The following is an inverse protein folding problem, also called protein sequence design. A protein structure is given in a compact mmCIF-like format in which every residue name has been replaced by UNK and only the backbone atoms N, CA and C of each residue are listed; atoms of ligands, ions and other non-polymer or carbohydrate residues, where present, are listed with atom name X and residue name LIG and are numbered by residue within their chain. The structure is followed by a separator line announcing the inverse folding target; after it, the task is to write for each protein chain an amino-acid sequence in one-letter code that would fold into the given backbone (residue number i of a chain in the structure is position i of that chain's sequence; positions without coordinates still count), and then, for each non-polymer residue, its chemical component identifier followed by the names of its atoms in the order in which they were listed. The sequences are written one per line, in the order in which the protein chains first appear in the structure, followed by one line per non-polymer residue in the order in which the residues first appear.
data_IF_116485926280
#
_entry.id   IF_116485926280
#
_cell.length_a   1.000
_cell.length_b   1.000
_cell.length_c   1.000
_cell.angle_alpha   90.00
_cell.angle_beta   90.00
_cell.angle_gamma   90.00
#
_symmetry.space_group_name_H-M   'P 1'
#
loop_
_entity.id
_entity.type
_entity.pdbx_description
1 polymer ?
#
# COMPACT_ATOMS: atom_id res chain seq x y z
N UNK A 1 2.31 9.76 10.21
CA UNK A 1 2.75 10.37 9.08
C UNK A 1 2.85 9.97 8.05
N UNK A 2 2.56 10.80 6.86
CA UNK A 2 2.41 10.46 5.41
C UNK A 2 3.88 9.42 5.07
N UNK A 3 3.94 8.77 4.07
CA UNK A 3 4.86 8.30 3.40
C UNK A 3 6.17 7.26 4.14
N UNK A 4 5.62 6.67 5.45
CA UNK A 4 6.31 6.42 6.19
C UNK A 4 6.38 4.71 6.20
N UNK A 5 5.36 3.90 5.14
CA UNK A 5 5.21 2.55 4.75
C UNK A 5 3.92 1.85 5.29
N UNK A 6 2.97 2.81 5.63
CA UNK A 6 2.07 2.03 6.30
C UNK A 6 1.04 1.11 5.13
N UNK A 7 0.36 1.50 3.99
CA UNK A 7 0.08 0.38 3.05
C UNK A 7 1.12 -0.45 2.67
N UNK A 8 2.58 -0.40 2.72
CA UNK A 8 3.54 -1.60 2.30
C UNK A 8 3.80 -2.48 3.41
N UNK A 9 3.11 -2.29 4.94
CA UNK A 9 3.03 -3.21 6.04
C UNK A 9 1.70 -4.16 5.50
N UNK A 10 0.61 -3.23 5.25
CA UNK A 10 -0.27 -4.50 4.40
C UNK A 10 -0.29 -5.62 3.96
N UNK A 11 0.66 -4.71 2.62
CA UNK A 11 0.94 -5.80 1.62
C UNK A 11 2.15 -6.50 1.94
N UNK A 12 3.04 -6.49 2.60
CA UNK A 12 4.13 -7.73 3.23
C UNK A 12 2.87 -8.42 4.58
N UNK A 13 2.09 -7.96 5.05
CA UNK A 13 1.39 -8.67 5.60
C UNK A 13 0.30 -9.98 5.11
N UNK A 14 0.06 -9.32 3.77
CA UNK A 14 -0.81 -10.29 2.82
C UNK A 14 0.18 -11.61 2.65
N UNK A 15 1.41 -11.19 1.65
CA UNK A 15 2.95 -12.26 1.30
C UNK A 15 2.77 -12.77 2.66
N UNK A 16 3.39 -12.47 3.58
CA UNK A 16 3.36 -13.24 5.06
C UNK A 16 2.47 -14.50 5.11
N UNK A 17 1.17 -14.19 5.18
CA UNK A 17 -0.06 -14.65 6.15
C UNK A 17 -0.46 -15.78 5.15
N UNK A 18 -0.91 -15.43 3.74
CA UNK A 18 -1.30 -16.00 2.79
C UNK A 18 -0.17 -16.46 1.37
N UNK A 19 1.29 -15.96 1.07
CA UNK A 19 1.92 -16.22 0.28
C UNK A 19 1.89 -15.81 -1.43
N UNK A 20 1.03 -14.70 -1.02
CA UNK A 20 0.22 -13.87 -2.11
C UNK A 20 0.44 -12.58 -1.39
N UNK A 21 1.14 -11.58 -2.21
CA UNK A 21 0.97 -9.95 -2.13
C UNK A 21 -0.37 -9.09 -2.98
N UNK A 22 -0.94 -10.47 -3.77
CA UNK A 22 -2.10 -9.82 -4.07
C UNK A 22 -3.34 -10.44 -3.43
N UNK A 23 -3.03 -10.79 -1.93
CA UNK A 23 -4.64 -11.70 -1.48
C UNK A 23 -4.27 -10.08 -0.31
N UNK A 24 -4.34 -9.10 -1.28
CA UNK A 24 -5.10 -7.34 -0.65
C UNK A 24 -6.17 -6.83 -0.94
N UNK A 25 -6.77 -6.76 -0.12
CA UNK A 25 -8.56 -5.99 -0.79
C UNK A 25 -7.83 -4.74 -0.41
N UNK A 26 -7.51 -3.31 -1.21
CA UNK A 26 -7.43 -2.02 -0.59
C UNK A 26 -8.96 -1.23 -0.81
N UNK A 27 -9.91 -0.51 -0.36
CA UNK A 27 -10.59 -0.09 0.02
C UNK A 27 -9.81 1.75 0.49
N UNK A 28 -9.91 2.88 -0.14
CA UNK A 28 -9.70 3.78 0.42
C UNK A 28 -11.05 4.60 0.75
N UNK A 29 -11.10 5.03 2.01
CA UNK A 29 -12.12 5.87 2.81
C UNK A 29 -12.50 6.92 2.14
N UNK A 30 -11.75 7.87 1.76
CA UNK A 30 -11.90 8.97 0.83
C UNK A 30 -12.47 9.19 -0.24
N UNK A 31 -12.80 7.69 -0.60
CA UNK A 31 -14.06 7.96 -1.32
C UNK A 31 -15.92 7.41 -1.04
N UNK A 32 -15.68 7.01 0.53
CA UNK A 32 -17.12 6.67 1.50
C UNK A 32 -17.01 8.33 2.88
N UNK A 33 -16.34 9.54 1.90
CA UNK A 33 -17.10 10.56 2.94
C UNK A 33 -18.47 10.54 3.08
N UNK A 34 -19.49 10.20 2.14
CA UNK A 34 -20.59 10.80 2.06
C UNK A 34 -21.76 9.16 2.58
N UNK A 35 -22.74 9.80 2.95
CA UNK A 35 -23.57 8.63 3.25
C UNK A 35 -24.46 7.58 2.24
N UNK A 36 -24.43 8.27 1.06
CA UNK A 36 -24.73 7.31 -0.20
C UNK A 36 -23.75 6.45 -0.72
N UNK A 37 -22.41 6.73 -0.41
CA UNK A 37 -21.38 6.11 -0.80
C UNK A 37 -21.44 4.48 0.02
N UNK A 38 -21.58 4.46 1.60
CA UNK A 38 -21.31 3.83 2.33
C UNK A 38 -22.04 2.47 1.68
N UNK A 39 -23.15 2.90 1.23
CA UNK A 39 -24.00 0.98 0.47
C UNK A 39 -23.24 0.97 -0.36
N UNK A 40 -22.32 1.05 -1.34
CA UNK A 40 -21.36 0.82 -1.99
C UNK A 40 -20.61 -0.37 -1.25
N UNK A 41 -19.91 -0.51 0.05
CA UNK A 41 -19.36 -1.09 0.39
C UNK A 41 -20.09 -2.56 0.46
N UNK A 42 -21.78 -2.92 1.16
CA UNK A 42 -22.33 -3.94 1.43
C UNK A 42 -23.19 -4.21 -0.39
N UNK A 43 -23.26 -3.02 -0.92
CA UNK A 43 -24.42 -3.14 -2.35
C UNK A 43 -25.52 -2.84 -2.12
N UNK A 44 -26.09 -2.51 -3.31
CA UNK A 44 -27.30 -1.70 -2.62
C UNK A 44 -28.21 -2.66 -2.37
N UNK A 45 -29.25 -2.11 -1.72
CA UNK A 45 -30.76 -2.85 -1.69
C UNK A 45 -32.07 -3.03 -2.78
N UNK A 46 -32.22 -3.94 -2.78
CA UNK A 46 -32.99 -4.54 -4.47
C UNK A 46 -34.05 -3.34 -4.88
N UNK A 47 -33.54 -2.82 -5.72
CA UNK A 47 -34.87 -1.62 -6.84
C UNK A 47 -33.67 -0.22 -6.72
N UNK A 48 -32.70 -0.65 -5.90
CA UNK A 48 -31.67 0.77 -6.39
C UNK A 48 -30.33 0.31 -7.38
N UNK A 49 -30.04 1.62 -8.12
CA UNK A 49 -28.81 1.56 -8.79
C UNK A 49 -27.74 1.13 -8.14
N UNK A 50 -27.31 -0.43 -9.08
CA UNK A 50 -25.81 -0.55 -8.42
C UNK A 50 -26.30 -2.00 -7.61
N UNK A 51 -27.57 -2.57 -7.29
CA UNK A 51 -28.01 -3.69 -6.93
C UNK A 51 -27.14 -5.15 -7.76
N UNK A 52 -26.78 -5.21 -8.75
CA UNK A 52 -26.59 -5.91 -9.63
C UNK A 52 -25.39 -6.55 -9.01
N UNK A 53 -23.82 -4.92 -8.74
CA UNK A 53 -22.70 -5.13 -8.78
C UNK A 53 -22.27 -5.30 -7.70
N UNK A 54 -23.24 -5.75 -6.83
CA UNK A 54 -23.00 -6.07 -5.19
C UNK A 54 -21.78 -5.01 -4.34
N UNK A 55 -21.41 -5.46 -3.06
CA UNK A 55 -20.79 -4.75 -2.34
C UNK A 55 -19.27 -4.82 -2.38
N UNK A 56 -18.71 -3.40 -2.85
CA UNK A 56 -17.25 -3.51 -3.29
C UNK A 56 -16.56 -4.53 -1.92
N UNK A 57 -16.85 -4.23 -0.85
CA UNK A 57 -16.44 -5.08 0.72
C UNK A 57 -16.55 -6.70 0.47
N UNK A 58 -17.93 -6.85 0.59
CA UNK A 58 -18.44 -7.84 0.91
C UNK A 58 -18.48 -9.32 -0.57
N UNK A 59 -18.29 -8.68 -1.89
CA UNK A 59 -17.91 -8.96 -3.16
C UNK A 59 -16.65 -9.27 -3.04
N UNK A 60 -15.35 -8.81 -2.70
CA UNK A 60 -13.96 -9.06 -2.64
C UNK A 60 -13.57 -10.08 -2.12
N UNK A 61 -14.40 -9.70 -0.17
CA UNK A 61 -13.84 -10.62 0.58
C UNK A 61 -14.86 -12.13 0.47
N UNK A 62 -15.96 -12.50 -0.14
CA UNK A 62 -16.70 -13.00 -1.11
C UNK A 62 -15.76 -14.42 -2.02
N UNK A 63 -15.15 -13.90 -2.70
CA UNK A 63 -14.25 -14.15 -3.82
C UNK A 63 -12.96 -14.51 -3.20
N UNK A 64 -12.30 -13.39 -2.01
CA UNK A 64 -11.15 -13.80 -1.53
C UNK A 64 -11.08 -14.05 -0.04
N UNK A 65 -11.58 -14.90 0.97
CA UNK A 65 -11.98 -15.05 2.03
C UNK A 65 -10.76 -14.98 3.08
N UNK A 66 -9.80 -15.37 2.54
CA UNK A 66 -8.31 -15.35 3.04
C UNK A 66 -7.30 -14.26 1.97
N UNK A 67 -7.76 -12.63 2.80
CA UNK A 67 -7.49 -11.68 2.66
C UNK A 67 -6.99 -10.44 3.84
N UNK A 68 -5.88 -9.64 3.45
CA UNK A 68 -5.95 -8.58 4.43
C UNK A 68 -7.07 -7.61 3.25
N UNK A 69 -7.69 -6.92 4.23
CA UNK A 69 -8.48 -6.18 3.62
C UNK A 69 -8.16 -4.56 4.55
N UNK A 70 -7.10 -3.65 3.44
CA UNK A 70 -6.82 -2.61 3.93
C UNK A 70 -7.49 -1.20 3.86
N UNK A 71 -8.32 -0.94 5.13
CA UNK A 71 -8.94 0.47 5.15
C UNK A 71 -8.20 1.79 4.89
N UNK A 72 -7.88 2.36 4.21
CA UNK A 72 -6.98 3.75 3.93
C UNK A 72 -7.78 4.51 4.17
N UNK A 73 -7.26 5.53 5.53
CA UNK A 73 -7.61 7.14 5.46
C UNK A 73 -8.62 6.91 6.76
N UNK A 74 -9.14 5.77 7.42
CA UNK A 74 -10.15 5.63 7.91
C UNK A 74 -10.80 6.84 9.15
N UNK A 75 -9.79 8.06 9.16
CA UNK A 75 -10.52 9.18 9.83
C UNK A 75 -11.10 10.16 8.55
N UNK A 76 -11.44 9.22 7.33
CA UNK A 76 -11.96 10.49 6.18
C UNK A 76 -13.53 9.49 6.03
N UNK A 77 -13.70 8.45 6.78
CA UNK A 77 -14.90 8.09 6.91
C UNK A 77 -16.13 7.83 7.36
N UNK A 78 -17.25 8.18 6.52
CA UNK A 78 -18.24 9.07 6.92
C UNK A 78 -18.99 7.85 8.76
N UNK A 79 -19.13 8.31 9.64
CA UNK A 79 -19.99 7.64 10.70
C UNK A 79 -20.19 6.06 10.60
N UNK A 80 -21.37 6.11 8.89
CA UNK A 80 -21.86 4.91 9.43
C UNK A 80 -21.06 3.71 8.42
N UNK A 81 -20.08 4.00 8.03
CA UNK A 81 -18.63 2.81 8.24
C UNK A 81 -18.68 2.35 9.21
N UNK A 82 -18.28 3.32 10.13
CA UNK A 82 -17.52 2.45 11.50
C UNK A 82 -18.90 1.24 11.88
N UNK A 83 -20.20 1.60 11.84
CA UNK A 83 -21.04 0.99 12.25
C UNK A 83 -21.20 -0.57 11.49
N UNK A 84 -20.99 -0.26 10.73
CA UNK A 84 -20.60 -1.40 9.28
C UNK A 84 -19.14 -2.39 10.21
N UNK A 85 -18.18 -1.27 10.49
CA UNK A 85 -17.19 -2.20 10.61
C UNK A 85 -17.27 -2.89 11.90
N UNK A 86 -17.89 -2.34 13.08
CA UNK A 86 -18.25 -2.65 14.37
C UNK A 86 -19.21 -4.21 14.22
N UNK A 87 -19.99 -4.36 13.33
CA UNK A 87 -20.45 -5.53 13.02
C UNK A 87 -19.57 -6.55 12.84
N UNK A 88 -18.75 -6.09 11.90
CA UNK A 88 -17.69 -7.30 11.38
C UNK A 88 -16.61 -7.67 12.40
N UNK A 89 -16.28 -6.37 13.39
CA UNK A 89 -15.67 -7.03 14.59
C UNK A 89 -16.08 -7.22 15.55
N UNK A 90 -17.07 -7.35 15.76
CA UNK A 90 -18.19 -8.14 17.05
C UNK A 90 -18.49 -9.33 15.91
N UNK A 91 -18.62 -9.56 14.71
CA UNK A 91 -19.82 -10.82 14.71
C UNK A 91 -19.14 -12.04 13.72
N UNK A 92 -17.72 -11.24 13.04
CA UNK A 92 -17.08 -11.69 12.02
C UNK A 92 -17.56 -12.02 11.27
N UNK A 93 -18.61 -11.34 10.49
CA UNK A 93 -19.60 -11.51 9.24
C UNK A 93 -20.22 -10.39 8.84
N UNK A 94 -20.29 -9.91 7.78
CA UNK A 94 -21.44 -9.10 7.07
C UNK A 94 -22.76 -9.19 6.28
N UNK A 95 -24.08 -9.12 6.17
CA UNK A 95 -24.83 -9.09 5.46
C UNK A 95 -24.89 -7.74 3.99
N UNK A 96 -25.17 -8.75 3.03
CA UNK A 96 -24.56 -7.39 1.43
C UNK A 96 -26.10 -7.35 1.52
N UNK A 97 -26.34 -6.35 0.63
CA UNK A 97 -27.56 -5.71 -0.17
C UNK A 97 -28.55 -7.27 -0.59
N UNK A 98 -27.78 -7.95 -0.86
CA UNK A 98 -28.61 -8.99 -1.65
C UNK A 98 -29.03 -10.07 -0.40
N UNK A 99 -28.97 -9.26 0.71
CA UNK A 99 -29.27 -10.48 2.00
C UNK A 99 -28.40 -11.84 2.00
N UNK A 100 -27.23 -11.92 1.59
CA UNK A 100 -26.10 -12.98 2.14
C UNK A 100 -25.20 -12.93 2.94
N UNK A 101 -24.58 -13.28 3.75
CA UNK A 101 -24.00 -13.66 4.82
C UNK A 101 -22.63 -13.73 4.47
N UNK A 102 -21.81 -12.50 4.35
CA UNK A 102 -20.16 -12.91 4.24
C UNK A 102 -19.48 -13.07 5.37
N UNK A 103 -18.65 -14.33 5.48
CA UNK A 103 -17.65 -14.65 6.44
C UNK A 103 -16.38 -13.62 6.36
N UNK A 104 -15.90 -13.34 7.60
CA UNK A 104 -14.65 -12.23 7.54
C UNK A 104 -14.21 -12.93 8.42
N UNK A 105 -14.30 -14.33 8.95
CA UNK A 105 -13.68 -14.95 10.16
C UNK A 105 -12.27 -14.95 10.00
N UNK A 106 -10.98 -15.34 8.73
CA UNK A 106 -10.53 -15.30 8.02
C UNK A 106 -9.69 -14.19 7.03
N UNK A 107 -10.03 -13.00 7.61
CA UNK A 107 -9.34 -11.87 6.67
C UNK A 107 -8.67 -10.94 8.35
N UNK A 108 -7.72 -9.96 8.05
CA UNK A 108 -7.35 -9.46 8.46
C UNK A 108 -7.45 -8.59 8.75
N UNK A 109 -8.27 -7.23 9.10
CA UNK A 109 -8.50 -5.93 8.68
C UNK A 109 -7.08 -4.75 9.42
N UNK A 110 -6.68 -3.99 8.49
CA UNK A 110 -5.86 -3.07 8.65
C UNK A 110 -6.39 -2.31 8.11
N UNK A 111 -6.06 -1.04 9.48
CA UNK A 111 -7.11 0.31 8.98
C UNK A 111 -5.30 1.69 9.23
N UNK A 112 -5.60 2.38 8.05
CA UNK A 112 -4.40 3.51 8.22
C UNK A 112 -5.15 4.28 8.36
N UNK A 113 -4.34 5.94 9.31
CA UNK A 113 -4.42 6.71 9.72
C UNK A 113 -3.45 7.70 9.21
N UNK A 114 -3.21 9.11 9.22
CA UNK A 114 -2.64 10.43 9.36
C UNK A 114 -3.20 11.53 10.33
N UNK A 115 -3.80 11.05 11.46
CA UNK A 115 -4.31 11.54 12.62
C UNK A 115 -3.29 11.68 13.08
N UNK A 116 -2.85 13.16 14.00
CA UNK A 116 -1.55 13.20 15.19
C UNK A 116 -2.43 12.62 16.57
N UNK A 117 -1.70 12.04 17.09
CA UNK A 117 -2.37 11.71 18.68
C UNK A 117 -2.97 10.45 19.06
N UNK A 118 -3.49 10.02 19.71
CA UNK A 118 -4.00 9.10 20.33
C UNK A 118 -5.49 8.75 19.40
N UNK A 119 -5.54 7.53 18.41
CA UNK A 119 -7.13 7.29 18.52
C UNK A 119 -8.02 7.68 19.16
N UNK A 120 -7.91 7.43 20.42
CA UNK A 120 -8.95 7.41 21.75
C UNK A 120 -9.48 8.75 21.54
N UNK A 121 -8.74 9.70 21.47
CA UNK A 121 -9.16 11.01 20.56
C UNK A 121 -10.20 11.12 19.82
N UNK A 122 -9.80 10.53 18.25
CA UNK A 122 -10.16 11.03 17.57
C UNK A 122 -11.48 10.07 17.08
N UNK A 123 -11.60 8.83 17.60
CA UNK A 123 -12.56 7.67 17.21
C UNK A 123 -13.15 7.24 19.22
N UNK A 124 -14.42 6.75 18.87
CA UNK A 124 -15.17 6.28 19.10
C UNK A 124 -14.68 5.72 20.05
N UNK A 125 -14.16 5.22 21.52
CA UNK A 125 -14.02 4.18 22.38
C UNK A 125 -14.68 2.80 22.17
N UNK A 126 -15.99 2.40 22.19
CA UNK A 126 -16.59 1.32 21.40
C UNK A 126 -15.84 1.12 19.89
N UNK A 127 -14.98 1.80 19.35
CA UNK A 127 -14.59 0.88 17.63
C UNK A 127 -12.99 0.70 18.10
N UNK A 128 -12.53 1.79 19.19
CA UNK A 128 -10.77 1.79 19.01
C UNK A 128 -10.92 -0.11 20.52
N UNK A 129 -11.61 -0.05 20.97
CA UNK A 129 -11.61 -1.12 21.83
C UNK A 129 -11.67 -2.62 21.53
N UNK A 130 -12.37 -2.44 20.24
CA UNK A 130 -11.96 -3.65 19.42
C UNK A 130 -10.73 -3.87 18.14
N UNK A 131 -10.12 -3.03 18.38
CA UNK A 131 -9.15 -2.77 17.54
C UNK A 131 -7.78 -3.96 18.44
N UNK A 132 -7.31 -4.81 18.10
CA UNK A 132 -6.54 -5.64 18.85
C UNK A 132 -5.11 -5.02 18.57
N UNK A 133 -4.82 -4.77 18.18
CA UNK A 133 -2.80 -3.87 17.95
C UNK A 133 -2.97 -1.95 17.25
N UNK A 134 -2.60 -1.32 18.10
CA UNK A 134 -2.46 -0.02 17.17
C UNK A 134 -0.84 0.10 17.25
N UNK A 135 -0.31 0.48 15.76
CA UNK A 135 1.04 0.00 15.48
C UNK A 135 1.61 2.08 14.63
N UNK A 136 2.36 2.63 15.61
CA UNK A 136 2.79 3.87 15.60
C UNK A 136 3.78 3.66 14.65
N UNK A 137 3.64 4.72 13.74
CA UNK A 137 4.74 5.01 12.65
C UNK A 137 5.07 6.11 12.84
N UNK A 138 6.67 6.03 13.11
CA UNK A 138 7.79 7.68 13.32
C UNK A 138 7.75 7.97 12.05
N UNK A 139 8.52 9.34 12.02
CA UNK A 139 8.93 9.32 10.72
C UNK A 139 10.42 9.18 9.93
N UNK A 140 10.36 8.75 9.04
CA UNK A 140 11.63 8.40 8.05
C UNK A 140 13.22 9.27 8.52
N UNK A 141 13.60 8.51 9.25
CA UNK A 141 15.51 9.30 9.66
C UNK A 141 15.89 8.90 7.88
N UNK A 142 17.41 9.48 7.85
CA UNK A 142 18.22 9.00 6.88
C UNK A 142 18.91 7.79 6.69
N UNK A 143 18.64 6.58 7.79
CA UNK A 143 18.49 6.16 8.05
C UNK A 143 17.67 4.34 7.36
N UNK A 144 16.69 5.31 7.50
CA UNK A 144 15.21 4.70 6.69
C UNK A 144 15.04 4.64 5.70
N UNK A 145 15.52 5.65 5.06
CA UNK A 145 15.68 5.84 3.55
C UNK A 145 16.49 5.35 2.63
N UNK A 146 18.39 4.98 3.70
CA UNK A 146 19.16 3.99 3.08
C UNK A 146 18.59 2.38 2.51
N UNK A 147 17.62 1.74 3.88
CA UNK A 147 16.60 1.01 3.92
C UNK A 147 16.04 0.55 3.08
N UNK A 148 15.55 1.51 2.60
CA UNK A 148 14.36 1.80 1.48
C UNK A 148 15.05 1.86 0.54
N UNK A 149 15.37 2.90 -0.39
CA UNK A 149 16.43 2.53 -1.69
C UNK A 149 16.85 1.60 -1.69
N UNK A 150 17.42 0.77 -0.84
CA UNK A 150 18.01 -1.01 -0.80
C UNK A 150 16.53 -1.31 -1.30
N UNK A 151 15.89 -2.16 -0.60
CA UNK A 151 14.36 -2.59 -1.07
C UNK A 151 14.15 -2.03 -2.51
N UNK A 152 13.92 -1.13 -2.73
CA UNK A 152 13.81 -0.81 -3.99
C UNK A 152 14.55 -0.92 -5.44
N UNK A 153 15.62 -0.74 -5.01
CA UNK A 153 16.97 -1.17 -6.01
C UNK A 153 16.75 -2.96 -5.61
N UNK A 154 16.61 -3.38 -5.04
CA UNK A 154 16.67 -5.09 -5.11
C UNK A 154 15.11 -5.37 -6.22
N UNK A 155 14.06 -4.75 -6.11
CA UNK A 155 13.22 -5.02 -6.87
C UNK A 155 13.64 -4.90 -8.13
N UNK A 156 14.39 -3.79 -8.35
CA UNK A 156 15.03 -3.51 -9.76
C UNK A 156 15.64 -4.46 -10.08
N UNK A 157 17.07 -4.74 -9.58
CA UNK A 157 18.03 -6.04 -9.77
C UNK A 157 17.55 -7.56 -10.09
N UNK A 158 16.48 -7.79 -9.08
CA UNK A 158 15.66 -8.91 -9.91
C UNK A 158 14.60 -9.04 -11.15
N UNK A 159 14.41 -7.79 -11.58
CA UNK A 159 13.64 -7.49 -13.10
C UNK A 159 14.76 -7.84 -13.91
N UNK A 160 16.36 -7.05 -13.25
CA UNK A 160 17.29 -7.06 -14.45
C UNK A 160 17.77 -8.53 -14.73
N UNK A 161 17.85 -9.09 -13.71
CA UNK A 161 18.22 -10.49 -13.22
C UNK A 161 17.55 -11.72 -14.16
N UNK A 162 16.09 -11.11 -14.58
CA UNK A 162 15.38 -12.12 -15.33
C UNK A 162 15.84 -11.82 -17.25
N UNK A 163 16.51 -10.80 -17.07
CA UNK A 163 17.05 -10.16 -18.36
C UNK A 163 18.81 -10.63 -18.32
N UNK A 164 19.33 -11.27 -17.30
CA UNK A 164 20.60 -11.87 -17.06
C UNK A 164 21.57 -10.21 -17.36
N UNK A 165 21.10 -9.03 -16.81
CA UNK A 165 21.90 -8.12 -16.76
C UNK A 165 21.92 -8.22 -15.06
N UNK A 166 23.56 -7.64 -14.81
CA UNK A 166 23.69 -7.08 -13.44
C UNK A 166 23.86 -5.81 -13.36
N UNK A 167 22.91 -5.54 -11.94
CA UNK A 167 22.80 -3.95 -11.47
C UNK A 167 23.41 -3.39 -10.38
N UNK A 168 24.56 -2.74 -10.20
CA UNK A 168 25.63 -2.43 -9.49
C UNK A 168 25.04 -0.82 -9.01
N UNK A 169 24.76 -0.28 -7.55
CA UNK A 169 24.99 0.82 -7.71
C UNK A 169 25.69 1.34 -6.30
N UNK A 170 26.39 2.20 -6.92
CA UNK A 170 27.42 2.86 -5.41
C UNK A 170 26.56 3.55 -4.33
N UNK A 171 27.19 3.23 -3.20
CA UNK A 171 26.48 3.77 -1.87
C UNK A 171 26.05 5.60 -2.53
N UNK A 172 27.18 6.42 -2.60
CA UNK A 172 27.13 7.78 -3.17
C UNK A 172 25.58 7.86 -3.95
N UNK A 173 25.92 6.88 -5.54
CA UNK A 173 24.60 7.12 -6.31
C UNK A 173 23.41 6.45 -5.51
N UNK A 174 23.30 5.69 -4.27
CA UNK A 174 22.41 5.62 -3.53
C UNK A 174 21.39 6.38 -2.23
N UNK A 175 23.00 7.60 -2.42
CA UNK A 175 22.64 8.86 -1.26
C UNK A 175 21.74 9.20 -1.71
N UNK A 176 22.32 9.85 -2.90
CA UNK A 176 21.94 10.94 -4.26
C UNK A 176 20.17 10.58 -4.30
N UNK A 177 19.78 9.36 -4.54
CA UNK A 177 18.13 8.89 -5.03
C UNK A 177 17.84 8.82 -3.79
N UNK A 178 18.30 8.52 -2.33
CA UNK A 178 17.67 8.66 -1.66
C UNK A 178 17.33 10.23 -1.02
N UNK A 179 18.29 11.11 -0.99
CA UNK A 179 17.95 12.49 -1.36
C UNK A 179 16.77 13.06 -1.54
N UNK A 180 17.20 12.95 -3.12
CA UNK A 180 15.86 13.42 -4.25
C UNK A 180 14.55 12.97 -3.70
N UNK A 181 14.62 11.38 -3.22
CA UNK A 181 13.74 10.62 -3.22
C UNK A 181 12.45 11.15 -1.86
N UNK A 182 12.89 12.14 -0.90
CA UNK A 182 12.56 11.90 0.43
C UNK A 182 12.16 13.49 0.44
N UNK A 183 10.79 14.03 0.81
CA UNK A 183 10.26 15.14 1.01
C UNK A 183 9.51 15.00 2.58
N UNK A 184 10.07 15.98 3.30
CA UNK A 184 9.41 16.45 4.63
C UNK A 184 7.40 16.05 4.83
N UNK A 185 6.89 16.49 4.12
CA UNK A 185 5.46 16.27 3.63
C UNK A 185 4.90 15.34 3.94
N UNK A 186 5.87 14.26 2.70
CA UNK A 186 5.23 13.31 1.78
C UNK A 186 5.91 12.08 2.26
N UNK A 187 6.66 12.20 2.69
CA UNK A 187 8.04 11.33 3.30
C UNK A 187 8.61 10.33 2.25
N UNK A 188 8.75 9.40 1.84
CA UNK A 188 9.67 8.42 0.93
C UNK A 188 8.64 7.98 -0.26
N UNK A 189 7.53 8.85 -0.07
CA UNK A 189 6.57 8.54 -1.45
C UNK A 189 6.84 8.86 -3.08
N UNK A 190 8.11 10.18 -2.97
CA UNK A 190 8.16 10.47 -4.12
C UNK A 190 9.63 9.52 -4.40
N UNK A 191 10.02 8.64 -3.70
CA UNK A 191 10.99 7.95 -3.76
C UNK A 191 10.76 7.01 -5.24
N UNK A 192 10.46 5.95 -5.25
CA UNK A 192 9.49 5.27 -6.51
C UNK A 192 9.61 5.99 -7.54
N UNK A 193 9.04 7.47 -7.44
CA UNK A 193 9.23 8.08 -9.01
C UNK A 193 10.44 8.49 -9.00
N UNK A 194 11.52 8.07 -8.63
CA UNK A 194 13.06 9.18 -8.37
C UNK A 194 13.69 7.90 -9.40
N UNK A 195 13.65 7.32 -8.56
CA UNK A 195 13.83 5.47 -8.98
C UNK A 195 13.49 5.53 -10.08
N UNK A 196 12.58 5.10 -10.77
CA UNK A 196 11.79 5.24 -12.10
C UNK A 196 12.50 5.96 -12.89
N UNK A 197 12.60 7.24 -12.84
CA UNK A 197 12.72 8.37 -13.60
C UNK A 197 14.60 8.22 -14.18
N UNK A 198 15.43 8.29 -12.63
CA UNK A 198 16.51 8.06 -12.60
C UNK A 198 17.34 7.34 -13.06
N UNK A 199 16.87 6.13 -12.70
CA UNK A 199 17.21 4.36 -13.39
C UNK A 199 16.70 3.67 -14.21
N UNK A 200 14.82 3.22 -13.64
CA UNK A 200 14.14 2.22 -14.95
C UNK A 200 14.45 2.69 -15.92
N UNK A 201 13.91 4.44 -15.81
CA UNK A 201 13.54 4.77 -18.08
C UNK A 201 14.84 5.04 -18.40
N UNK A 202 15.83 5.16 -17.77
CA UNK A 202 17.27 5.36 -18.76
C UNK A 202 17.81 3.65 -18.97
N UNK A 203 17.45 3.27 -18.28
CA UNK A 203 18.14 1.88 -18.20
C UNK A 203 17.25 1.19 -19.23
N UNK A 204 15.67 1.39 -19.28
CA UNK A 204 15.12 0.39 -20.15
C UNK A 204 15.19 0.72 -21.48
N UNK A 205 15.69 2.40 -22.01
CA UNK A 205 16.01 3.03 -23.07
C UNK A 205 17.44 2.18 -23.65
N UNK A 206 18.00 2.15 -22.82
CA UNK A 206 19.49 1.97 -23.27
C UNK A 206 19.81 0.02 -23.99
N UNK A 207 18.55 -0.67 -22.52
CA UNK A 207 18.73 -2.13 -23.11
C UNK A 207 18.08 -2.04 -24.45
N UNK A 208 16.98 -1.28 -24.41
CA UNK A 208 16.03 -1.37 -25.98
C UNK A 208 16.87 -0.61 -27.25
N UNK A 209 17.83 0.07 -27.26
CA UNK A 209 18.93 0.51 -28.05
C UNK A 209 19.57 -0.69 -27.84
N UNK A 210 19.54 -1.43 -27.61
CA UNK A 210 21.04 -1.97 -27.87
C UNK A 210 22.02 -1.62 -26.69
N UNK A 211 22.17 -0.97 -26.36
CA UNK A 211 23.69 -0.43 -25.55
C UNK A 211 24.04 -1.84 -24.21
N UNK A 212 23.26 -1.75 -23.66
CA UNK A 212 23.55 -2.91 -23.26
C UNK A 212 22.27 -3.96 -23.41
N UNK A 213 23.61 -5.45 -23.41
CA UNK A 213 22.67 -6.83 -23.40
C UNK A 213 22.84 -7.77 -22.57
N UNK A 214 22.25 -9.13 -22.76
CA UNK A 214 22.25 -10.04 -21.58
C UNK A 214 23.32 -10.70 -21.74
N UNK A 215 23.84 -10.40 -20.16
CA UNK A 215 25.47 -10.65 -19.78
C UNK A 215 26.06 -9.61 -19.39
N UNK A 216 25.54 -8.16 -19.50
CA UNK A 216 26.25 -7.52 -18.90
C UNK A 216 26.24 -6.89 -17.71
N UNK A 217 27.02 -6.06 -17.22
CA UNK A 217 27.56 -5.58 -15.82
C UNK A 217 27.25 -4.01 -15.97
N UNK A 218 26.08 -3.69 -15.26
CA UNK A 218 26.14 -2.32 -15.29
C UNK A 218 26.43 -1.79 -14.10
N UNK A 219 27.03 -0.64 -13.74
CA UNK A 219 27.28 0.31 -12.62
C UNK A 219 26.61 1.30 -12.80
N UNK A 220 26.10 2.10 -11.73
CA UNK A 220 25.15 3.31 -11.29
C UNK A 220 26.29 4.00 -10.51
N UNK A 221 26.72 5.51 -10.99
CA UNK A 221 27.27 5.99 -10.03
C UNK A 221 26.91 7.12 -9.95
N UNK A 222 27.37 8.02 -9.31
CA UNK A 222 26.81 9.67 -9.69
C UNK A 222 28.08 10.62 -9.71
N UNK A 223 28.32 10.96 -10.22
CA UNK A 223 29.70 12.73 -10.74
C UNK A 223 28.27 14.25 -10.15
N UNK A 224 29.04 14.81 -9.33
CA UNK A 224 28.51 16.03 -9.11
C UNK A 224 26.91 16.09 -9.09
N UNK A 225 26.81 14.93 -7.91
CA UNK A 225 24.94 14.66 -7.57
C UNK A 225 24.52 14.19 -8.86
N UNK A 226 24.86 14.24 -10.19
CA UNK A 226 24.22 13.70 -11.36
C UNK A 226 24.35 11.54 -11.24
N UNK A 227 23.00 11.36 -11.57
CA UNK A 227 23.49 9.50 -11.87
C UNK A 227 24.26 9.31 -12.92
N UNK A 228 25.04 8.72 -12.90
CA UNK A 228 25.60 7.79 -14.19
C UNK A 228 25.65 6.22 -14.87
N UNK A 229 26.37 6.17 -15.74
CA UNK A 229 26.01 4.34 -16.18
C UNK A 229 27.23 4.34 -16.93
N UNK A 230 27.45 3.13 -16.24
CA UNK A 230 28.93 2.63 -17.16
C UNK A 230 28.91 1.09 -17.34
#
# INVERSE_FOLDING_TARGET
PTGVGKTELARALAEFLFDDDHAMIRIDMSEYMEKFNVSRLTGAPPGYVGYEEGGQLTEAVRRRPYSVVLLDEIEKAHPDVFNLLLQVLDDGRLTDGQGRTVDFTNVVIVMTSNLPGDPQEFFRPEFVNRIDDIIRFRALDEKDLAVIVGIQLARLRHRLAERRIVLHVTPDAASVLAHEGFDPAFGARPLKRVIQRRLEDPLALAVLQGVYREGDTITVDQAQGVITFQ
#
